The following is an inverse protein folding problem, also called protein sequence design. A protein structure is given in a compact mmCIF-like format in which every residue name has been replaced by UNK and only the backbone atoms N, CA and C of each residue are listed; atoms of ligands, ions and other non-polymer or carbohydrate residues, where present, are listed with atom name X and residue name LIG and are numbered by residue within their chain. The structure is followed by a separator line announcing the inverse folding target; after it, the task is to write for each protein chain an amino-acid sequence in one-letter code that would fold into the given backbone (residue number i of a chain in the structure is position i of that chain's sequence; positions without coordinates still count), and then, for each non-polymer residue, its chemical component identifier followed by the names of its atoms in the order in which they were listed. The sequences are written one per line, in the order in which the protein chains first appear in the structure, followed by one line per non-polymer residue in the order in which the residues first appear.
data_IF_536952283278
#
_entry.id   IF_536952283278
#
_cell.length_a   1.000
_cell.length_b   1.000
_cell.length_c   1.000
_cell.angle_alpha   90.00
_cell.angle_beta   90.00
_cell.angle_gamma   90.00
#
_symmetry.space_group_name_H-M   'P 1'
#
loop_
_entity.id
_entity.type
_entity.pdbx_description
1 polymer ?
#
# COMPACT_ATOMS: atom_id res chain seq x y z
N UNK A 1 -11.43 8.77 1.11
CA UNK A 1 -10.35 9.32 2.27
C UNK A 1 -9.46 9.94 1.32
N UNK A 2 -8.63 9.14 0.44
CA UNK A 2 -7.31 9.42 -0.57
C UNK A 2 -8.08 10.91 -1.12
N UNK A 3 -9.11 11.01 -1.71
CA UNK A 3 -9.37 12.51 -2.20
C UNK A 3 -9.42 13.42 -1.45
N UNK A 4 -9.79 13.04 -0.53
CA UNK A 4 -9.97 13.98 0.69
C UNK A 4 -9.13 14.43 1.32
N UNK A 5 -8.18 13.52 1.29
CA UNK A 5 -6.84 13.99 2.14
C UNK A 5 -5.64 14.69 1.14
N UNK A 6 -5.67 14.56 -0.27
CA UNK A 6 -5.16 15.30 -1.16
C UNK A 6 -5.81 16.89 -1.24
N UNK A 7 -6.91 17.02 -1.25
CA UNK A 7 -7.77 17.96 -1.60
C UNK A 7 -7.48 18.98 -0.22
N UNK A 8 -7.59 18.35 1.28
CA UNK A 8 -7.27 19.28 1.99
C UNK A 8 -5.70 19.84 2.45
N UNK A 9 -4.61 18.58 2.10
CA UNK A 9 -3.32 18.68 2.77
C UNK A 9 -2.63 18.90 1.62
N UNK A 10 -2.69 18.26 0.08
CA UNK A 10 -1.67 18.10 -0.80
C UNK A 10 -1.20 16.86 -0.62
N UNK A 11 -1.47 15.74 0.64
CA UNK A 11 -0.40 15.19 0.54
C UNK A 11 -1.38 13.10 -0.13
N UNK A 12 -0.89 12.97 -0.61
CA UNK A 12 -0.72 11.32 -1.44
C UNK A 12 -0.34 10.19 -0.48
N UNK A 13 -1.97 10.00 -0.17
CA UNK A 13 -1.59 8.52 0.60
C UNK A 13 -1.86 6.85 0.00
N UNK A 14 -1.29 5.90 0.64
CA UNK A 14 -1.84 5.02 -0.19
C UNK A 14 -2.81 4.07 0.21
N UNK A 15 -3.60 3.34 0.19
CA UNK A 15 -4.85 2.78 0.70
C UNK A 15 -5.10 1.86 2.04
N UNK A 16 -3.68 1.62 2.08
CA UNK A 16 -3.82 1.34 4.13
C UNK A 16 -3.69 2.31 4.99
N UNK A 17 -2.69 3.48 4.24
CA UNK A 17 -2.78 4.78 5.00
C UNK A 17 -3.94 5.51 4.93
N UNK A 18 -4.81 5.32 4.04
CA UNK A 18 -6.27 6.05 3.94
C UNK A 18 -7.01 5.57 4.71
N UNK A 19 -6.94 4.03 4.91
CA UNK A 19 -8.26 3.52 6.11
C UNK A 19 -7.65 3.26 7.24
N UNK A 20 -6.30 3.57 8.01
CA UNK A 20 -5.90 3.93 8.97
C UNK A 20 -6.16 5.42 9.74
N UNK A 21 -6.59 6.19 8.27
CA UNK A 21 -6.66 7.86 8.55
C UNK A 21 -8.66 8.02 8.60
N UNK A 22 -8.86 6.76 8.42
CA UNK A 22 -10.16 7.14 8.30
C UNK A 22 -10.81 6.80 9.45
N UNK A 23 -10.22 5.02 9.90
CA UNK A 23 -10.71 4.80 11.37
C UNK A 23 -9.74 6.12 12.32
N UNK A 24 -9.21 6.71 12.05
CA UNK A 24 -8.21 7.76 13.31
C UNK A 24 -9.43 8.56 13.51
N UNK A 25 -9.56 9.64 12.26
CA UNK A 25 -11.02 10.71 11.86
C UNK A 25 -11.98 10.27 12.68
N UNK A 26 -12.23 9.03 13.31
CA UNK A 26 -13.95 8.40 13.90
C UNK A 26 -13.33 8.01 15.39
N UNK A 27 -12.16 8.27 16.01
CA UNK A 27 -11.59 8.01 17.13
C UNK A 27 -10.87 9.19 17.81
N UNK A 28 -10.88 10.68 17.11
CA UNK A 28 -10.65 11.87 17.64
C UNK A 28 -10.61 12.10 18.89
N UNK A 29 -9.83 12.49 20.16
CA UNK A 29 -10.21 12.86 21.00
C UNK A 29 -9.64 14.23 21.23
N UNK A 30 -9.80 15.16 21.56
CA UNK A 30 -9.68 16.82 22.10
C UNK A 30 -8.26 16.68 22.65
N UNK A 31 -7.09 17.08 22.47
CA UNK A 31 -6.06 17.75 23.06
C UNK A 31 -5.00 16.10 23.14
N UNK A 32 -5.75 15.06 22.52
CA UNK A 32 -4.88 13.66 22.25
C UNK A 32 -4.35 13.73 20.93
N UNK A 33 -2.63 13.75 20.74
CA UNK A 33 -2.27 13.50 19.47
C UNK A 33 -2.93 12.38 18.66
N UNK A 34 -2.85 12.12 17.48
CA UNK A 34 -3.74 10.68 17.05
C UNK A 34 -2.39 10.73 15.90
N UNK A 35 -2.21 9.37 15.83
CA UNK A 35 -0.66 9.20 14.88
C UNK A 35 -1.15 8.25 13.81
N UNK A 36 -1.31 8.35 12.70
CA UNK A 36 -0.87 7.13 11.53
C UNK A 36 -0.12 7.03 11.21
N UNK A 37 0.65 5.63 10.85
CA UNK A 37 1.67 5.30 10.07
C UNK A 37 1.40 4.78 8.82
N UNK A 38 1.95 5.74 8.06
CA UNK A 38 2.23 5.10 6.77
C UNK A 38 3.45 4.18 6.47
N UNK A 39 2.60 2.93 5.87
CA UNK A 39 3.22 1.25 5.72
C UNK A 39 3.77 1.03 4.48
N UNK A 40 3.50 1.84 3.53
CA UNK A 40 3.30 1.48 2.07
C UNK A 40 3.42 3.02 1.39
N UNK A 41 4.06 2.96 0.22
CA UNK A 41 3.80 3.96 -1.23
C UNK A 41 3.03 4.06 -1.64
N UNK A 42 2.08 5.08 -2.15
CA UNK A 42 1.05 4.93 -3.07
C UNK A 42 1.52 4.67 -4.31
N UNK A 43 2.97 4.40 -4.94
CA UNK A 43 3.43 3.92 -6.21
C UNK A 43 2.87 2.49 -6.13
N UNK A 44 3.08 1.96 -4.75
CA UNK A 44 2.57 0.39 -4.95
C UNK A 44 1.20 0.10 -5.37
N UNK A 45 0.04 1.07 -5.19
CA UNK A 45 -1.33 0.71 -5.58
C UNK A 45 -1.89 1.95 -7.00
N UNK A 46 -0.49 1.99 -7.66
CA UNK A 46 -1.05 2.97 -9.08
C UNK A 46 -2.52 3.14 -9.30
N UNK A 47 -2.93 1.98 -9.61
CA UNK A 47 -4.49 2.01 -9.69
C UNK A 47 -4.98 2.64 -9.64
N UNK A 48 -5.04 2.32 -8.07
CA UNK A 48 -6.39 2.77 -7.33
C UNK A 48 -6.02 4.08 -7.06
N UNK A 49 -4.70 4.85 -7.22
CA UNK A 49 -4.46 6.18 -6.69
C UNK A 49 -5.17 6.72 -8.15
N UNK A 50 -4.76 6.28 -9.37
CA UNK A 50 -5.06 6.66 -10.25
C UNK A 50 -7.19 7.05 -10.43
N UNK A 51 -7.79 5.62 -9.97
CA UNK A 51 -9.20 5.78 -9.87
C UNK A 51 -9.40 6.77 -8.92
N UNK A 52 -8.88 7.02 -8.06
CA UNK A 52 -9.07 7.81 -6.64
C UNK A 52 -8.80 9.38 -7.54
N UNK A 53 -7.60 9.65 -7.83
CA UNK A 53 -7.46 11.24 -7.92
C UNK A 53 -7.20 11.57 -9.53
N UNK A 54 -7.14 10.53 -10.37
CA UNK A 54 -7.33 10.90 -11.93
C UNK A 54 -5.48 11.00 -12.25
N UNK A 55 -4.88 10.65 -11.31
CA UNK A 55 -3.25 11.46 -12.02
C UNK A 55 -2.06 9.50 -11.11
N UNK A 56 -1.16 9.74 -11.83
CA UNK A 56 -0.44 9.19 -11.34
C UNK A 56 -0.16 9.13 -9.94
N UNK A 57 0.49 8.58 -9.20
CA UNK A 57 1.76 8.67 -8.11
C UNK A 57 3.00 8.99 -7.94
N UNK A 58 3.78 9.59 -7.63
CA UNK A 58 4.72 10.42 -7.72
C UNK A 58 6.25 9.13 -7.75
N UNK A 59 6.73 8.98 -8.38
CA UNK A 59 7.53 7.76 -8.43
C UNK A 59 8.85 7.70 -7.95
N UNK A 60 9.26 7.25 -6.81
CA UNK A 60 10.70 7.43 -5.93
C UNK A 60 11.83 7.39 -6.78
N UNK A 61 12.72 8.01 -7.33
CA UNK A 61 13.95 7.64 -8.22
C UNK A 61 14.50 6.15 -8.01
N UNK A 62 14.31 5.72 -6.97
CA UNK A 62 14.86 3.90 -6.46
C UNK A 62 14.06 3.12 -6.93
N UNK A 63 12.60 3.54 -7.17
CA UNK A 63 11.80 2.66 -7.85
C UNK A 63 11.89 2.85 -9.32
N UNK A 64 12.67 3.48 -10.28
CA UNK A 64 12.67 3.46 -11.67
C UNK A 64 13.28 2.03 -12.17
N UNK A 65 12.24 1.85 -13.15
CA UNK A 65 12.81 0.43 -14.12
C UNK A 65 12.07 -0.80 -13.38
N UNK A 66 11.66 -1.12 -11.67
CA UNK A 66 12.01 -1.91 -10.76
C UNK A 66 10.99 -2.84 -11.50
N UNK A 67 10.06 -2.66 -12.35
CA UNK A 67 8.96 -3.67 -13.38
C UNK A 67 9.80 -4.31 -14.16
N UNK A 68 10.60 -4.04 -14.68
CA UNK A 68 11.49 -4.49 -16.27
C UNK A 68 12.59 -5.48 -15.25
N UNK A 69 12.92 -5.59 -14.02
CA UNK A 69 13.91 -6.42 -13.17
C UNK A 69 12.97 -7.56 -13.57
N UNK A 70 13.92 -9.16 -13.69
CA UNK A 70 13.84 -10.55 -13.24
C UNK A 70 13.22 -10.61 -12.35
N UNK A 71 11.69 -11.09 -12.25
CA UNK A 71 10.97 -12.00 -11.37
C UNK A 71 10.93 -13.11 -10.67
N UNK A 72 11.38 -13.20 -9.48
CA UNK A 72 11.41 -14.73 -9.03
C UNK A 72 10.22 -14.85 -8.22
N UNK A 73 9.38 -15.65 -9.02
CA UNK A 73 7.53 -16.03 -8.31
C UNK A 73 7.57 -17.38 -8.85
N UNK A 74 6.78 -18.15 -7.76
CA UNK A 74 6.54 -19.50 -8.19
C UNK A 74 4.81 -19.26 -7.76
N UNK A 75 4.51 -20.05 -9.24
CA UNK A 75 2.67 -19.65 -9.30
C UNK A 75 2.12 -21.11 -8.87
N UNK A 76 1.70 -21.04 -7.39
CA UNK A 76 0.71 -22.48 -7.91
C UNK A 76 -0.57 -22.10 -7.16
N UNK A 77 -1.66 -23.04 -6.93
CA UNK A 77 -2.76 -23.01 -6.42
C UNK A 77 -2.87 -22.77 -5.34
N UNK A 78 -4.31 -21.79 -4.83
CA UNK A 78 -4.23 -21.24 -3.21
C UNK A 78 -4.46 -22.11 -2.44
N UNK A 79 -3.87 -23.15 -2.06
CA UNK A 79 -3.98 -24.45 -1.14
C UNK A 79 -3.12 -24.52 -0.39
N UNK A 80 -3.87 -24.34 1.17
CA UNK A 80 -2.10 -24.54 2.12
C UNK A 80 -2.03 -25.25 2.57
N UNK A 81 -1.22 -26.37 1.79
CA UNK A 81 -1.05 -27.47 1.99
C UNK A 81 -0.04 -27.74 1.00
N UNK A 82 -0.24 -27.16 0.05
CA UNK A 82 1.01 -27.21 -1.33
C UNK A 82 2.04 -25.96 -0.72
N UNK A 83 1.31 -24.77 -0.21
CA UNK A 83 1.76 -24.01 -0.03
C UNK A 83 2.91 -24.05 1.51
N UNK A 84 2.52 -25.31 2.33
CA UNK A 84 3.48 -25.72 3.34
C UNK A 84 4.76 -26.84 3.04
N UNK A 85 4.04 -27.48 2.22
CA UNK A 85 5.35 -28.55 1.41
C UNK A 85 5.86 -27.60 0.57
N UNK A 86 5.75 -26.52 -0.11
CA UNK A 86 6.40 -25.89 -0.71
C UNK A 86 7.68 -25.12 0.28
N UNK A 87 7.49 -24.76 0.86
CA UNK A 87 8.13 -23.51 2.02
C UNK A 87 9.06 -24.95 2.82
N UNK A 88 8.54 -26.01 3.32
CA UNK A 88 9.69 -27.37 3.33
C UNK A 88 10.51 -28.00 3.06
N UNK A 89 10.00 -27.66 1.74
CA UNK A 89 10.77 -28.04 0.83
C UNK A 89 12.09 -27.14 -0.09
N UNK A 90 11.78 -25.58 0.28
CA UNK A 90 13.04 -24.82 -0.12
C UNK A 90 13.57 -24.13 0.71
N UNK A 91 13.22 -23.88 2.30
CA UNK A 91 13.69 -22.83 3.00
C UNK A 91 14.46 -24.07 3.94
N UNK A 92 15.68 -24.14 4.34
CA UNK A 92 16.79 -24.52 5.21
C UNK A 92 16.16 -24.27 7.09
#
# INVERSE_FOLDING_TARGET
TIQQVFAQYGVMIDTHTADGVKVAKEHLKPSVPMIVLETALPIKFAATIVEALGRQPDRPAQFEGIEALPKRVHVMPSDVNLVKAFIQQHCD
#
